data_IF_259577785117
#
_entry.id   IF_259577785117
#
_cell.length_a   1.000
_cell.length_b   1.000
_cell.length_c   1.000
_cell.angle_alpha   90.00
_cell.angle_beta   90.00
_cell.angle_gamma   90.00
#
_symmetry.space_group_name_H-M   'P 1'
#
loop_
_entity.id
_entity.type
_entity.pdbx_description
1 polymer ?
#
# COMPACT_ATOMS: atom_id res chain seq x y z
N UNK A 1 4.16 5.80 4.11
CA UNK A 1 4.34 5.26 2.61
C UNK A 1 3.22 5.74 1.72
N UNK A 2 3.00 5.79 0.66
CA UNK A 2 1.67 5.92 -0.11
C UNK A 2 1.34 3.96 -0.36
N UNK A 3 0.02 3.58 -0.88
CA UNK A 3 -0.32 2.68 -1.48
C UNK A 3 -1.44 2.68 -2.27
N UNK A 4 -1.38 1.89 -3.14
CA UNK A 4 -1.92 1.59 -4.22
C UNK A 4 -3.37 1.56 -4.21
N UNK A 5 -4.36 2.42 -5.16
CA UNK A 5 -5.67 2.50 -5.18
C UNK A 5 -6.18 2.28 -6.01
N UNK A 6 -7.55 1.65 -5.82
CA UNK A 6 -8.20 1.01 -7.06
C UNK A 6 -9.69 1.45 -6.73
N UNK A 7 -10.04 2.50 -7.59
CA UNK A 7 -11.16 3.14 -7.40
C UNK A 7 -12.88 1.88 -8.17
N UNK A 8 -13.75 2.07 -8.01
CA UNK A 8 -14.59 1.46 -8.48
C UNK A 8 -15.41 2.45 -8.77
N UNK A 9 -16.44 2.36 -10.00
CA UNK A 9 -16.82 3.50 -10.82
C UNK A 9 -18.41 3.41 -9.93
N UNK A 10 -18.92 2.88 -8.90
CA UNK A 10 -19.84 3.69 -7.75
C UNK A 10 -19.58 4.29 -6.91
N UNK A 11 -18.37 4.32 -6.59
CA UNK A 11 -17.49 5.47 -6.15
C UNK A 11 -16.74 5.88 -6.72
N UNK A 12 -16.54 7.12 -7.43
CA UNK A 12 -15.25 7.65 -7.94
C UNK A 12 -14.39 8.56 -7.21
N UNK A 13 -14.00 8.43 -5.97
CA UNK A 13 -13.58 8.61 -5.17
C UNK A 13 -11.70 8.15 -4.53
N UNK A 14 -10.90 8.76 -5.03
CA UNK A 14 -9.22 8.38 -4.34
C UNK A 14 -8.77 8.98 -3.47
N UNK A 15 -8.52 8.51 -2.38
CA UNK A 15 -7.83 9.13 -1.47
C UNK A 15 -6.11 8.19 -1.40
N UNK A 16 -5.41 9.48 -1.14
CA UNK A 16 -3.64 9.04 -0.89
C UNK A 16 -3.71 9.72 0.26
N UNK A 17 -2.69 9.27 1.12
CA UNK A 17 -2.59 9.46 2.87
C UNK A 17 -0.64 9.45 2.69
N UNK A 18 -0.10 9.82 3.33
CA UNK A 18 1.02 9.75 3.50
C UNK A 18 1.35 10.73 5.19
N UNK A 19 2.34 9.60 5.62
CA UNK A 19 2.98 10.16 7.14
C UNK A 19 4.74 10.76 6.59
N UNK A 20 4.30 12.22 6.73
CA UNK A 20 5.83 12.94 6.51
C UNK A 20 6.18 13.43 7.93
N UNK A 21 7.49 13.15 8.36
CA UNK A 21 7.81 14.11 9.76
C UNK A 21 9.13 14.77 9.33
N UNK A 22 9.60 15.78 9.50
CA UNK A 22 10.79 16.08 9.01
C UNK A 22 11.10 17.47 10.15
N UNK A 23 12.32 17.82 10.29
CA UNK A 23 12.74 19.20 10.90
C UNK A 23 14.07 19.53 9.99
N UNK A 24 14.08 21.16 9.77
CA UNK A 24 12.55 21.71 9.39
C UNK A 24 11.42 20.98 8.85
N UNK A 25 10.30 21.76 8.92
CA UNK A 25 8.87 20.97 8.32
C UNK A 25 9.07 21.13 6.98
N UNK A 26 8.79 20.07 6.27
CA UNK A 26 9.15 19.94 4.88
C UNK A 26 8.27 20.17 3.98
N UNK A 27 8.47 21.20 3.13
CA UNK A 27 7.72 21.02 1.97
C UNK A 27 6.56 20.00 1.22
N UNK A 28 5.95 20.25 1.14
CA UNK A 28 5.67 18.71 0.86
C UNK A 28 4.53 18.97 -0.84
N UNK A 29 5.33 18.34 -1.93
CA UNK A 29 4.49 18.69 -3.22
C UNK A 29 4.00 17.01 -4.44
N UNK A 30 3.02 17.24 -4.64
CA UNK A 30 2.40 15.90 -5.06
C UNK A 30 2.61 15.67 -6.80
N UNK A 31 2.92 15.33 -7.76
CA UNK A 31 3.00 14.88 -9.04
C UNK A 31 2.01 13.72 -8.68
N UNK A 32 1.66 14.08 -10.44
CA UNK A 32 1.05 12.73 -11.36
C UNK A 32 1.77 12.41 -12.63
N UNK A 33 2.11 11.34 -12.89
CA UNK A 33 3.47 11.03 -14.59
C UNK A 33 4.26 12.06 -14.11
N UNK A 34 4.94 12.21 -13.20
CA UNK A 34 6.05 13.25 -13.22
C UNK A 34 5.67 14.92 -13.32
N UNK A 35 4.04 14.98 -13.50
CA UNK A 35 3.73 16.33 -13.69
C UNK A 35 3.32 16.81 -12.16
N UNK A 36 3.68 18.42 -11.83
CA UNK A 36 3.29 18.59 -10.65
C UNK A 36 1.73 18.93 -10.23
N UNK A 37 0.85 18.87 -9.49
CA UNK A 37 -0.44 18.52 -9.15
C UNK A 37 -0.53 19.78 -8.66
N UNK A 38 -2.10 20.79 -8.78
CA UNK A 38 -2.33 22.02 -8.28
C UNK A 38 -3.65 21.83 -7.45
N UNK A 39 -3.82 22.52 -6.88
CA UNK A 39 -5.65 22.06 -5.73
C UNK A 39 -6.64 22.60 -7.31
N UNK A 40 -7.53 22.01 -7.70
CA UNK A 40 -8.84 22.30 -7.40
C UNK A 40 -10.17 21.87 -7.21
N UNK A 41 -11.21 22.53 -7.68
CA UNK A 41 -12.39 21.39 -7.58
C UNK A 41 -12.29 19.86 -8.06
N UNK A 42 -11.10 19.67 -8.54
CA UNK A 42 -11.27 17.65 -8.76
C UNK A 42 -10.14 17.13 -7.44
N UNK A 43 -9.27 17.69 -7.53
CA UNK A 43 -8.20 17.48 -6.63
C UNK A 43 -8.01 18.60 -5.06
N UNK A 44 -8.10 17.83 -4.15
CA UNK A 44 -8.11 18.13 -2.76
C UNK A 44 -6.43 18.17 -1.98
N UNK A 45 -5.84 18.97 -1.40
CA UNK A 45 -4.73 18.66 -0.77
C UNK A 45 -4.49 18.73 0.54
N UNK A 46 -4.76 18.26 1.53
CA UNK A 46 -5.35 18.57 2.66
C UNK A 46 -3.75 18.39 4.07
N UNK A 47 -3.19 18.65 4.60
CA UNK A 47 -2.61 18.48 5.64
C UNK A 47 -2.75 19.13 7.01
N UNK A 48 -2.53 18.13 8.14
CA UNK A 48 -3.37 18.03 9.18
C UNK A 48 -2.44 18.88 10.38
N UNK A 49 -1.78 19.73 9.94
CA UNK A 49 -1.11 20.88 10.65
C UNK A 49 0.68 19.82 10.77
N UNK A 50 0.39 18.48 11.30
CA UNK A 50 1.65 17.94 11.45
C UNK A 50 2.58 17.03 10.28
N UNK A 51 2.26 16.10 10.46
CA UNK A 51 2.72 15.05 8.94
C UNK A 51 2.05 14.63 8.80
N UNK A 52 0.69 14.49 8.48
CA UNK A 52 0.15 14.05 7.92
C UNK A 52 -0.54 14.54 6.78
N UNK A 53 -0.22 13.97 5.58
CA UNK A 53 -0.64 15.07 4.04
C UNK A 53 -1.07 13.84 3.21
N UNK A 54 -2.66 14.61 2.49
CA UNK A 54 -3.49 13.29 1.66
C UNK A 54 -3.81 14.34 0.54
N UNK A 55 -3.95 13.77 -0.37
CA UNK A 55 -4.63 13.93 -1.62
C UNK A 55 -5.89 13.41 -2.02
N UNK A 56 -7.51 13.92 -2.20
CA UNK A 56 -8.64 13.17 -2.76
C UNK A 56 -8.26 13.68 -4.22
N UNK A 57 -9.04 12.64 -4.53
CA UNK A 57 -9.30 13.00 -6.03
C UNK A 57 -10.68 12.45 -6.13
N UNK A 58 -11.71 13.82 -6.98
CA UNK A 58 -13.15 13.25 -7.06
C UNK A 58 -13.81 13.21 -8.35
N UNK A 59 -15.14 12.65 -8.48
CA UNK A 59 -15.17 12.48 -9.95
C UNK A 59 -14.22 11.50 -10.44
N UNK A 60 -13.32 10.39 -10.19
CA UNK A 60 -12.16 9.87 -11.10
C UNK A 60 -12.46 9.20 -12.23
N UNK A 61 -12.09 9.29 -13.14
CA UNK A 61 -12.27 8.78 -14.13
C UNK A 61 -10.74 8.18 -15.11
N UNK A 62 -11.11 7.78 -16.10
CA UNK A 62 -9.59 7.55 -16.69
C UNK A 62 -8.57 7.96 -16.87
N UNK A 63 -8.80 9.35 -17.29
CA UNK A 63 -7.36 10.26 -17.30
C UNK A 63 -6.76 10.24 -15.85
N UNK A 64 -7.53 10.13 -14.77
CA UNK A 64 -6.68 9.81 -13.10
C UNK A 64 -6.33 8.56 -13.01
N UNK A 65 -6.15 7.62 -13.58
CA UNK A 65 -5.37 6.59 -14.15
C UNK A 65 -3.43 6.74 -14.09
N UNK A 66 -2.87 6.69 -13.43
CA UNK A 66 -1.71 7.02 -13.26
C UNK A 66 -0.99 6.66 -11.85
N UNK A 67 0.75 6.92 -12.24
CA UNK A 67 1.86 7.15 -11.17
C UNK A 67 1.30 8.26 -10.38
N UNK A 68 1.20 8.03 -9.21
CA UNK A 68 1.02 9.59 -8.58
C UNK A 68 2.35 9.19 -7.50
N UNK A 69 2.97 10.93 -7.32
CA UNK A 69 4.25 11.03 -6.27
C UNK A 69 3.96 11.92 -5.46
N UNK A 70 4.10 11.72 -4.04
CA UNK A 70 4.35 12.77 -3.34
C UNK A 70 5.89 13.07 -2.76
N UNK A 71 6.43 14.07 -2.91
CA UNK A 71 7.71 14.63 -2.59
C UNK A 71 7.59 15.62 -1.54
N UNK A 72 8.77 15.01 -0.42
CA UNK A 72 9.10 16.23 0.74
C UNK A 72 10.48 16.47 0.51
N UNK A 73 10.54 17.76 0.60
CA UNK A 73 12.23 18.45 0.72
C UNK A 73 11.84 19.43 1.71
N UNK A 74 13.23 19.27 2.57
CA UNK A 74 13.26 20.72 3.51
C UNK A 74 15.07 21.19 3.09
N UNK A 75 15.32 21.79 4.02
CA UNK A 75 16.94 21.73 4.02
C UNK A 75 18.16 20.81 4.26
N UNK A 76 17.59 19.79 4.54
CA UNK A 76 18.41 18.83 4.59
C UNK A 76 18.11 17.69 4.10
N UNK A 77 17.55 17.90 2.95
CA UNK A 77 16.93 16.47 1.81
C UNK A 77 15.54 16.68 1.74
N UNK A 78 15.80 15.23 0.58
CA UNK A 78 14.35 15.04 -0.19
C UNK A 78 14.34 13.95 0.14
N UNK A 79 12.81 13.50 0.25
CA UNK A 79 12.27 12.09 0.29
C UNK A 79 10.86 12.02 -0.88
N UNK A 80 11.04 10.72 -1.41
CA UNK A 80 9.61 11.10 -2.09
C UNK A 80 9.01 9.11 -1.95
N UNK A 81 7.52 9.05 -2.03
CA UNK A 81 7.25 7.92 -2.26
C UNK A 81 5.90 8.20 -3.41
N UNK A 82 5.87 6.63 -3.87
CA UNK A 82 4.86 6.52 -5.14
C UNK A 82 3.51 5.29 -4.86
N UNK A 83 3.06 6.10 -5.61
CA UNK A 83 1.79 4.92 -5.49
C UNK A 83 0.96 4.80 -7.05
N UNK A 84 -0.15 3.81 -7.26
CA UNK A 84 -0.56 3.82 -8.64
C UNK A 84 -2.03 3.65 -8.07
N UNK A 85 -2.81 4.75 -9.28
CA UNK A 85 -4.42 4.77 -9.22
C UNK A 85 -4.88 3.93 -10.24
N UNK A 86 -5.72 3.31 -10.43
CA UNK A 86 -6.54 2.58 -11.23
C UNK A 86 -8.22 2.36 -11.28
N UNK A 87 -8.44 2.22 -12.08
CA UNK A 87 -10.28 2.30 -11.79
C UNK A 87 -10.19 0.49 -12.65
N UNK A 88 -11.38 -0.09 -11.44
CA UNK A 88 -11.82 -1.57 -11.90
C UNK A 88 -12.89 -1.59 -11.80
N UNK A 89 -13.09 -2.86 -12.67
CA UNK A 89 -14.50 -2.78 -12.61
C UNK A 89 -16.08 -3.32 -11.69
N UNK A 90 -15.35 -2.84 -10.09
CA UNK A 90 -16.27 -3.53 -9.18
C UNK A 90 -15.32 -5.13 -8.75
N UNK A 91 -14.90 -5.63 -9.43
CA UNK A 91 -13.96 -6.77 -8.85
C UNK A 91 -12.87 -6.05 -7.15
N UNK A 92 -13.23 -6.14 -6.31
CA UNK A 92 -13.13 -5.45 -5.35
C UNK A 92 -11.39 -5.73 -5.34
N UNK A 93 -10.81 -4.93 -4.60
CA UNK A 93 -8.52 -4.87 -4.41
C UNK A 93 -8.32 -5.61 -3.85
N UNK A 94 -9.48 -6.75 -3.76
CA UNK A 94 -9.22 -8.29 -2.96
C UNK A 94 -8.32 -9.03 -4.00
N UNK A 95 -7.76 -8.48 -5.43
CA UNK A 95 -6.70 -9.30 -5.46
C UNK A 95 -5.59 -8.69 -5.13
N UNK A 96 -5.29 -9.16 -3.72
CA UNK A 96 -4.01 -9.12 -3.07
C UNK A 96 -2.92 -9.38 -3.77
N UNK A 97 -2.40 -8.31 -4.56
CA UNK A 97 -0.80 -8.61 -5.23
C UNK A 97 -0.60 -10.48 -4.94
N UNK A 98 -1.11 -10.58 -6.67
CA UNK A 98 -1.16 -12.13 -6.96
C UNK A 98 0.19 -12.35 -6.77
N UNK A 99 0.75 -13.28 -5.67
CA UNK A 99 2.27 -13.31 -5.82
C UNK A 99 2.07 -15.55 -5.20
N UNK A 100 3.30 -15.67 -5.85
CA UNK A 100 3.96 -16.77 -4.98
C UNK A 100 3.58 -17.27 -4.10
N UNK A 101 3.41 -18.44 -3.68
CA UNK A 101 3.87 -19.23 -1.88
C UNK A 101 5.05 -18.73 -1.76
N UNK A 102 4.88 -17.90 -0.29
CA UNK A 102 5.84 -17.67 -0.07
C UNK A 102 6.21 -17.98 1.37
N UNK A 103 7.10 -18.74 2.10
CA UNK A 103 7.09 -19.40 3.61
C UNK A 103 7.09 -18.11 4.46
N UNK A 104 6.31 -17.75 5.31
CA UNK A 104 6.73 -16.01 5.90
C UNK A 104 7.23 -16.85 7.09
N UNK A 105 7.40 -18.23 8.11
CA UNK A 105 7.85 -18.65 8.71
C UNK A 105 8.20 -20.30 8.88
N UNK A 106 9.32 -20.70 8.49
CA UNK A 106 9.73 -21.85 8.48
C UNK A 106 9.46 -23.03 9.19
N UNK A 107 9.46 -24.16 9.15
CA UNK A 107 9.32 -25.45 10.14
C UNK A 107 10.42 -25.08 11.12
N UNK A 108 10.44 -25.08 12.19
CA UNK A 108 11.07 -25.43 13.24
C UNK A 108 10.86 -26.88 13.79
N UNK A 109 12.39 -27.17 14.08
CA UNK A 109 12.87 -28.86 14.53
C UNK A 109 12.19 -28.96 16.35
N UNK A 110 11.06 -29.87 16.62
CA UNK A 110 10.57 -29.77 17.46
C UNK A 110 11.25 -31.06 18.43
N UNK A 111 11.71 -30.69 19.57
CA UNK A 111 12.63 -31.53 20.69
C UNK A 111 11.30 -32.25 21.18
N UNK A 112 10.44 -33.36 21.10
CA UNK A 112 9.34 -33.62 22.56
C UNK A 112 10.15 -34.58 23.67
N UNK A 113 9.72 -34.72 24.83
CA UNK A 113 10.04 -35.32 25.63
C UNK A 113 9.28 -36.63 25.96
N UNK A 114 9.83 -37.93 26.04
CA UNK A 114 9.28 -39.07 26.25
C UNK A 114 8.03 -38.78 27.25
N UNK A 115 6.69 -39.18 27.15
CA UNK A 115 5.72 -38.95 27.67
C UNK A 115 4.90 -37.27 27.04
N UNK A 116 5.08 -36.70 26.15
CA UNK A 116 4.47 -36.01 25.76
C UNK A 116 3.91 -36.48 24.20
N UNK A 117 2.55 -36.43 24.38
CA UNK A 117 1.33 -37.75 23.54
C UNK A 117 1.36 -36.48 21.86
N UNK A 118 1.70 -35.45 22.24
CA UNK A 118 1.89 -34.53 20.41
C UNK A 118 3.09 -33.81 20.44
N UNK A 119 3.86 -33.66 19.13
CA UNK A 119 4.68 -32.75 18.78
C UNK A 119 3.54 -31.61 17.51
N UNK A 120 4.06 -30.62 17.71
CA UNK A 120 3.23 -29.79 16.72
C UNK A 120 4.66 -29.40 15.84
N UNK A 121 4.17 -29.11 14.62
CA UNK A 121 4.96 -28.92 13.44
C UNK A 121 4.12 -27.49 13.05
N UNK A 122 4.64 -26.15 12.98
CA UNK A 122 3.92 -24.75 12.11
C UNK A 122 4.50 -24.32 11.06
N UNK A 123 4.46 -24.09 10.30
CA UNK A 123 4.64 -23.07 9.03
C UNK A 123 3.90 -22.05 9.04
N UNK A 124 4.24 -21.10 8.66
CA UNK A 124 3.43 -19.95 8.12
C UNK A 124 3.69 -19.61 6.58
N UNK A 125 2.51 -19.42 5.59
CA UNK A 125 2.71 -19.57 4.17
C UNK A 125 1.94 -18.32 4.30
N UNK A 126 1.99 -17.68 3.08
CA UNK A 126 1.01 -17.03 2.81
C UNK A 126 0.93 -16.84 0.77
N UNK A 127 0.13 -16.86 -0.21
CA UNK A 127 0.02 -16.61 -1.32
C UNK A 127 -0.89 -16.40 -1.64
N UNK A 128 -1.63 -16.08 -2.64
CA UNK A 128 -2.68 -15.48 -3.52
C UNK A 128 -2.60 -15.98 -5.09
N UNK A 129 -3.12 -16.77 -5.39
CA UNK A 129 -4.37 -18.06 -4.58
C UNK A 129 -3.85 -18.41 -3.32
N UNK A 130 -4.92 -19.00 -2.45
CA UNK A 130 -4.46 -19.26 -1.20
C UNK A 130 -3.52 -20.68 -1.14
N UNK A 131 -2.52 -20.94 -1.18
CA UNK A 131 -1.84 -21.91 -1.34
C UNK A 131 -2.04 -23.61 -1.36
N UNK A 132 -2.06 -24.77 -1.96
CA UNK A 132 -2.22 -25.76 -1.42
C UNK A 132 -1.42 -26.46 -0.46
N UNK A 133 -0.99 -26.83 0.85
CA UNK A 133 -0.13 -27.19 1.43
C UNK A 133 0.05 -28.54 1.58
N UNK A 134 1.14 -29.32 1.15
CA UNK A 134 0.89 -31.01 1.20
C UNK A 134 2.12 -31.40 2.46
N UNK A 135 2.26 -31.98 3.44
CA UNK A 135 2.99 -32.44 4.18
C UNK A 135 3.70 -34.03 3.82
N UNK A 136 5.18 -33.88 4.27
CA UNK A 136 5.92 -34.87 3.80
C UNK A 136 6.77 -35.35 5.09
N UNK A 137 7.03 -37.20 5.21
CA UNK A 137 7.41 -37.59 6.23
C UNK A 137 8.74 -38.25 5.79
#
# INVERSE_FOLDING_TARGET
ELQDVVVSEDKPVAKLEAQIAGTPKPKVEWFKDNQKLEESSHLKMVNDGKDKYSLTILNVNSKDVGQYKILATNDLGKIESKAKISIGDGSKPDDAKKHSPEILKELQDVVVFEGQPVAKLEAQIAGNPKPKIEWFK
#
